data_IF_610326804957
#
_entry.id   IF_610326804957
#
_cell.length_a   1.000
_cell.length_b   1.000
_cell.length_c   1.000
_cell.angle_alpha   90.00
_cell.angle_beta   90.00
_cell.angle_gamma   90.00
#
_symmetry.space_group_name_H-M   'P 1'
#
loop_
_entity.id
_entity.type
_entity.pdbx_description
1 polymer ?
#
# COMPACT_ATOMS: atom_id res chain seq x y z
N UNK A 1 22.63 1.57 15.73
CA UNK A 1 22.71 0.35 15.42
C UNK A 1 22.00 0.07 14.03
N UNK A 2 22.31 0.41 12.97
CA UNK A 2 21.30 0.61 11.50
C UNK A 2 21.36 -1.23 11.08
N UNK A 3 20.33 -1.77 11.32
CA UNK A 3 20.69 -3.31 10.60
C UNK A 3 19.05 -3.79 10.34
N UNK A 4 18.95 -3.14 8.88
CA UNK A 4 17.51 -3.38 8.50
C UNK A 4 16.55 -2.58 7.39
N UNK A 5 18.12 -1.72 6.47
CA UNK A 5 16.76 -1.48 5.40
C UNK A 5 17.95 -2.50 4.02
N UNK A 6 19.07 -3.34 4.49
CA UNK A 6 19.64 -4.21 3.58
C UNK A 6 19.12 -5.49 3.66
N UNK A 7 17.93 -5.91 4.28
CA UNK A 7 17.46 -7.52 4.01
C UNK A 7 15.86 -6.82 4.17
N UNK A 8 15.46 -5.87 3.75
CA UNK A 8 14.16 -5.54 3.33
C UNK A 8 13.94 -6.26 1.36
N UNK A 9 15.07 -5.88 0.84
CA UNK A 9 15.15 -6.31 -0.52
C UNK A 9 15.17 -7.45 -0.60
N UNK A 10 16.32 -8.35 0.03
CA UNK A 10 16.33 -9.50 -0.05
C UNK A 10 14.63 -10.57 0.30
N UNK A 11 14.04 -9.97 1.08
CA UNK A 11 12.81 -10.71 1.67
C UNK A 11 11.98 -11.32 0.35
N UNK A 12 11.66 -12.42 0.19
CA UNK A 12 10.75 -13.09 -0.89
C UNK A 12 9.60 -12.12 -0.96
N UNK A 13 9.13 -11.90 -0.10
CA UNK A 13 7.81 -10.76 -0.17
C UNK A 13 8.14 -9.54 -0.71
N UNK A 14 9.08 -8.69 0.19
CA UNK A 14 9.27 -7.55 -0.75
C UNK A 14 10.00 -7.47 -2.11
N UNK A 15 10.18 -8.27 -2.66
CA UNK A 15 11.71 -9.01 -3.67
C UNK A 15 10.85 -8.55 -4.91
N UNK A 16 9.10 -8.85 -4.32
CA UNK A 16 8.06 -8.56 -5.53
C UNK A 16 7.91 -7.31 -5.71
N UNK A 17 8.03 -6.28 -4.97
CA UNK A 17 6.98 -4.91 -4.32
C UNK A 17 8.71 -3.77 -4.43
N UNK A 18 8.17 -3.16 -5.62
CA UNK A 18 9.01 -1.61 -6.12
C UNK A 18 8.79 -0.80 -4.68
N UNK A 19 9.03 0.28 -4.71
CA UNK A 19 9.46 0.78 -4.10
C UNK A 19 7.99 2.15 -3.78
N UNK A 20 7.30 2.17 -5.19
CA UNK A 20 6.01 2.72 -5.32
C UNK A 20 4.86 1.71 -6.54
N UNK A 21 4.10 1.03 -5.73
CA UNK A 21 2.99 0.34 -6.66
C UNK A 21 2.27 1.74 -6.79
N UNK A 22 1.54 1.09 -8.28
CA UNK A 22 0.37 1.98 -8.26
C UNK A 22 -1.05 0.89 -9.47
N UNK A 23 -2.44 0.58 -8.53
CA UNK A 23 -3.03 0.00 -9.56
C UNK A 23 -4.23 0.90 -9.87
N UNK A 24 -5.24 0.51 -10.95
CA UNK A 24 -5.89 1.58 -11.61
C UNK A 24 -6.99 0.75 -12.05
N UNK A 25 -8.53 0.60 -12.01
CA UNK A 25 -9.81 0.33 -12.91
C UNK A 25 -10.66 1.27 -12.97
N UNK A 26 -11.31 0.56 -14.02
CA UNK A 26 -12.51 2.13 -14.23
C UNK A 26 -13.85 1.29 -14.90
N UNK A 27 -15.15 1.90 -14.37
CA UNK A 27 -16.04 0.90 -14.86
C UNK A 27 -16.11 0.64 -15.94
N UNK A 28 -16.58 -0.50 -16.57
CA UNK A 28 -17.11 -0.32 -18.07
C UNK A 28 -15.74 -0.14 -18.86
N UNK A 29 -14.43 -0.94 -18.40
CA UNK A 29 -12.79 -0.98 -19.21
C UNK A 29 -12.81 -1.62 -18.64
N UNK A 30 -12.87 -3.08 -17.93
CA UNK A 30 -11.87 -4.02 -17.27
C UNK A 30 -10.48 -4.31 -18.21
N UNK A 31 -10.59 -4.14 -19.44
CA UNK A 31 -9.64 -4.56 -20.36
C UNK A 31 -8.24 -3.83 -19.80
N UNK A 32 -8.59 -2.67 -18.88
CA UNK A 32 -7.43 -1.75 -18.91
C UNK A 32 -6.81 -1.96 -17.64
N UNK A 33 -7.74 -2.91 -16.43
CA UNK A 33 -8.01 -3.31 -15.20
C UNK A 33 -6.06 -3.53 -14.92
N UNK A 34 -5.32 -2.74 -14.11
CA UNK A 34 -4.10 -3.00 -13.60
C UNK A 34 -4.62 -3.47 -11.85
N UNK A 35 -3.64 -4.10 -11.64
CA UNK A 35 -3.81 -4.23 -10.18
C UNK A 35 -2.30 -4.51 -9.41
N UNK A 36 -2.37 -4.39 -8.11
CA UNK A 36 -1.05 -4.44 -7.04
C UNK A 36 -0.83 -6.07 -7.23
N UNK A 37 1.25 -6.28 -6.93
CA UNK A 37 1.33 -7.43 -7.16
C UNK A 37 0.84 -8.26 -6.16
N UNK A 38 0.29 -9.58 -6.28
CA UNK A 38 0.01 -10.61 -4.95
C UNK A 38 1.02 -10.51 -3.80
N UNK A 39 2.40 -9.96 -3.99
CA UNK A 39 2.77 -9.93 -2.99
C UNK A 39 2.28 -8.76 -1.91
N UNK A 40 1.71 -8.06 -2.40
CA UNK A 40 0.72 -6.62 -1.69
C UNK A 40 -0.28 -7.21 -0.67
N UNK A 41 -0.61 -8.18 -0.78
CA UNK A 41 -1.97 -8.80 -0.23
C UNK A 41 -1.36 -9.35 0.54
N UNK A 42 -0.23 -10.08 0.79
CA UNK A 42 0.97 -10.63 2.06
C UNK A 42 1.37 -9.70 3.16
N UNK A 43 1.50 -8.49 2.74
CA UNK A 43 1.34 -7.07 4.22
C UNK A 43 0.75 -7.10 4.99
N UNK A 44 0.96 -7.39 6.25
CA UNK A 44 -0.61 -6.85 7.57
C UNK A 44 -0.87 -5.84 7.48
N UNK A 45 -1.97 -5.79 7.85
CA UNK A 45 -2.59 -4.27 8.19
C UNK A 45 -1.89 -3.86 9.80
N UNK A 46 -1.21 -2.82 9.99
CA UNK A 46 -0.62 -2.62 11.61
C UNK A 46 -2.01 -1.38 11.86
N UNK A 47 -2.53 -0.94 11.07
CA UNK A 47 -3.12 0.33 11.61
C UNK A 47 -4.04 0.66 10.37
N UNK A 48 -5.43 1.26 10.25
CA UNK A 48 -6.46 1.51 9.61
C UNK A 48 -6.74 3.04 9.91
N UNK A 49 -6.13 3.95 9.36
CA UNK A 49 -7.07 5.33 9.69
C UNK A 49 -8.18 5.60 9.18
N UNK A 50 -9.00 4.92 8.05
CA UNK A 50 -10.05 4.85 8.34
C UNK A 50 -11.03 3.99 7.34
N UNK A 51 -11.02 3.05 8.24
CA UNK A 51 -12.23 1.73 8.71
C UNK A 51 -13.08 1.65 7.66
N UNK A 52 -13.95 2.67 8.33
CA UNK A 52 -15.04 2.81 7.44
C UNK A 52 -15.16 4.38 6.38
N UNK A 53 -14.13 4.33 6.11
CA UNK A 53 -13.70 5.57 4.92
C UNK A 53 -14.06 4.39 3.58
N UNK A 54 -14.58 5.04 2.52
CA UNK A 54 -14.45 4.41 1.11
C UNK A 54 -13.39 4.69 0.22
N UNK A 55 -12.30 5.73 0.80
CA UNK A 55 -11.02 5.75 0.72
C UNK A 55 -9.91 5.16 1.83
N UNK A 56 -9.10 4.35 1.42
CA UNK A 56 -8.26 3.80 2.71
C UNK A 56 -6.96 4.41 2.61
N UNK A 57 -6.69 4.42 4.20
CA UNK A 57 -5.07 4.72 4.20
C UNK A 57 -5.03 4.12 5.54
N UNK A 58 -3.95 2.68 5.31
CA UNK A 58 -3.45 1.75 6.17
C UNK A 58 -1.68 2.04 6.16
N UNK A 59 -1.82 2.18 7.15
CA UNK A 59 -0.09 1.30 7.44
C UNK A 59 0.07 0.03 7.68
N UNK A 60 1.09 -0.71 6.70
CA UNK A 60 0.79 -1.92 6.81
C UNK A 60 3.09 -2.54 6.56
N UNK A 61 2.89 -3.52 7.21
CA UNK A 61 3.92 -4.03 7.82
C UNK A 61 4.14 -5.26 7.13
N UNK A 62 5.33 -5.56 6.19
CA UNK A 62 6.05 -7.05 5.36
C UNK A 62 5.90 -7.85 7.30
N UNK A 63 5.26 -8.89 7.75
CA UNK A 63 5.58 -10.05 8.49
C UNK A 63 6.90 -10.52 8.46
N UNK A 64 7.48 -10.21 7.17
CA UNK A 64 8.90 -11.37 7.16
C UNK A 64 9.91 -10.83 7.49
N UNK A 65 10.07 -9.49 6.64
CA UNK A 65 11.07 -8.35 7.52
C UNK A 65 11.17 -7.23 7.78
N UNK A 66 9.92 -6.78 8.36
CA UNK A 66 9.22 -5.57 9.27
C UNK A 66 9.40 -4.61 7.98
N UNK A 67 9.61 -4.80 7.00
CA UNK A 67 9.46 -3.48 6.07
C UNK A 67 8.44 -2.68 6.36
N UNK A 68 7.77 -0.97 6.25
CA UNK A 68 6.99 -0.69 6.43
C UNK A 68 6.36 -0.23 4.33
N UNK A 69 5.06 -0.31 4.90
CA UNK A 69 3.99 0.21 3.24
C UNK A 69 2.98 1.40 3.95
N UNK A 70 2.87 2.49 2.97
CA UNK A 70 1.60 3.19 3.14
C UNK A 70 0.70 2.74 2.05
N UNK A 71 -0.30 1.81 2.23
CA UNK A 71 -1.09 1.82 0.96
C UNK A 71 -2.62 2.96 1.34
N UNK A 72 -3.12 3.54 -0.08
CA UNK A 72 -3.99 4.12 0.00
C UNK A 72 -4.81 3.89 -1.64
N UNK A 73 -6.26 4.77 -1.13
CA UNK A 73 -6.80 4.47 -2.16
C UNK A 73 -7.49 6.01 -2.48
N UNK A 74 -7.75 6.02 -3.45
CA UNK A 74 -8.70 7.19 -4.01
C UNK A 74 -10.01 6.37 -5.09
N UNK A 75 -10.69 7.12 -5.27
CA UNK A 75 -12.06 6.84 -5.76
C UNK A 75 -12.64 8.37 -6.91
N UNK A 76 -12.79 8.14 -7.49
CA UNK A 76 -13.66 9.00 -8.58
C UNK A 76 -14.67 9.48 -9.32
N UNK A 77 -15.75 9.56 -9.13
CA UNK A 77 -17.50 9.39 -9.33
C UNK A 77 -17.46 10.57 -10.71
N UNK A 78 -17.71 9.62 -11.78
CA UNK A 78 -17.70 10.49 -13.29
C UNK A 78 -18.49 10.17 -13.82
N UNK A 79 -18.76 10.85 -15.16
CA UNK A 79 -20.52 10.96 -16.12
C UNK A 79 -20.64 9.58 -16.24
N UNK A 80 -19.87 8.95 -16.73
CA UNK A 80 -19.11 7.53 -17.26
C UNK A 80 -19.15 6.24 -16.08
N UNK A 81 -19.07 6.48 -15.16
CA UNK A 81 -18.70 5.66 -13.97
C UNK A 81 -17.88 5.86 -13.06
N UNK A 82 -17.06 4.92 -12.59
CA UNK A 82 -16.17 4.85 -11.41
C UNK A 82 -14.74 4.86 -11.74
N UNK A 83 -13.61 5.28 -11.72
CA UNK A 83 -12.40 5.30 -11.16
C UNK A 83 -11.87 5.37 -9.98
N UNK A 84 -11.15 3.99 -9.80
CA UNK A 84 -10.83 3.29 -8.84
C UNK A 84 -9.27 3.19 -8.77
N UNK A 85 -8.70 3.64 -7.55
CA UNK A 85 -6.77 3.79 -7.81
C UNK A 85 -6.37 3.04 -6.34
N UNK A 86 -5.11 2.52 -6.71
CA UNK A 86 -4.80 2.05 -5.68
C UNK A 86 -3.14 2.52 -5.18
N UNK A 87 -2.77 2.48 -4.62
CA UNK A 87 -1.25 3.12 -4.00
C UNK A 87 -0.64 2.25 -2.90
N UNK A 88 0.93 1.91 -3.25
CA UNK A 88 1.16 1.54 -2.23
C UNK A 88 2.79 1.52 -2.08
N UNK A 89 3.02 2.22 -0.92
CA UNK A 89 4.23 3.37 -1.29
C UNK A 89 5.35 2.58 -0.09
N UNK A 90 6.74 2.40 -0.39
CA UNK A 90 7.36 1.54 0.75
C UNK A 90 7.87 3.33 1.77
N UNK A 91 7.86 2.79 3.27
CA UNK A 91 8.26 3.94 3.56
C UNK A 91 9.87 3.72 4.26
N UNK A 92 10.92 4.73 5.06
CA UNK A 92 11.17 4.51 6.13
C UNK A 92 11.27 4.34 7.06
N UNK A 93 11.60 3.85 8.24
CA UNK A 93 11.42 3.79 9.44
C UNK A 93 10.91 4.86 9.94
N UNK A 94 11.59 6.59 9.33
CA UNK A 94 11.23 7.70 10.05
C UNK A 94 9.87 8.26 9.41
N UNK A 95 9.65 7.67 8.12
CA UNK A 95 7.90 8.16 8.02
C UNK A 95 6.94 7.13 8.53
N UNK A 96 7.46 6.00 8.66
CA UNK A 96 6.62 5.09 9.04
C UNK A 96 6.57 5.57 10.82
N UNK A 97 7.40 6.16 11.38
CA UNK A 97 7.19 6.37 12.58
C UNK A 97 5.90 7.84 12.46
N UNK A 98 6.19 8.66 11.97
CA UNK A 98 5.04 9.64 11.75
C UNK A 98 3.90 9.14 11.56
N UNK A 99 2.87 7.73 10.89
CA UNK A 99 2.38 7.17 10.54
C UNK A 99 1.57 6.05 12.06
N UNK A 100 2.40 5.34 13.08
CA UNK A 100 2.83 5.13 13.74
C UNK A 100 2.37 6.15 14.92
N UNK A 101 2.73 6.84 14.84
CA UNK A 101 2.13 7.88 15.68
C UNK A 101 1.20 8.70 15.77
N UNK A 102 0.83 8.88 14.76
CA UNK A 102 -0.55 9.75 14.38
C UNK A 102 -1.81 8.75 15.06
N UNK A 103 -2.57 9.74 15.60
CA UNK A 103 -3.75 9.07 16.04
C UNK A 103 -4.90 8.48 14.78
N UNK A 104 -5.76 7.29 15.22
CA UNK A 104 -6.90 6.63 14.66
C UNK A 104 -7.76 7.37 14.25
#
# INVERSE_FOLDING_TARGET
>A
MTTGENSSRACEVCSGLSDSEYAYSKFGWPEHDTFLPEAAEKLVIVKDFQPLGSRKLQLRQCPSCGAWFLYRTDYEYLTNGTEDEEFLTRLTEEEAAEYRNKPE
#
